data_IF_413440077393
#
_entry.id   IF_413440077393
#
_cell.length_a   1.000
_cell.length_b   1.000
_cell.length_c   1.000
_cell.angle_alpha   90.00
_cell.angle_beta   90.00
_cell.angle_gamma   90.00
#
_symmetry.space_group_name_H-M   'P 1'
#
loop_
_entity.id
_entity.type
_entity.pdbx_description
1 polymer ?
#
# COMPACT_ATOMS: atom_id res chain seq x y z
N UNK A 1 -12.14 -15.75 -10.88
CA UNK A 1 -13.54 -15.26 -9.96
C UNK A 1 -13.39 -13.89 -9.96
N UNK A 2 -14.31 -13.23 -8.88
CA UNK A 2 -13.98 -11.46 -8.69
C UNK A 2 -12.87 -11.35 -7.54
N UNK A 3 -12.27 -12.14 -7.14
CA UNK A 3 -11.28 -12.72 -5.74
C UNK A 3 -12.45 -12.54 -4.64
N UNK A 4 -11.43 -11.65 -3.37
CA UNK A 4 -12.55 -11.30 -2.29
C UNK A 4 -12.98 -9.96 -2.67
N UNK A 5 -14.86 -9.90 -2.01
CA UNK A 5 -15.35 -8.64 -1.87
C UNK A 5 -15.72 -7.74 -0.54
N UNK A 6 -16.11 -7.15 -0.77
CA UNK A 6 -17.03 -6.55 0.09
C UNK A 6 -18.00 -6.37 -0.26
N UNK A 7 -19.35 -6.60 0.32
CA UNK A 7 -20.39 -6.17 0.22
C UNK A 7 -21.45 -5.68 1.48
N UNK A 8 -21.53 -4.29 1.02
CA UNK A 8 -21.73 -3.49 2.32
C UNK A 8 -22.87 -2.22 1.00
N UNK A 9 -24.14 -2.03 2.09
CA UNK A 9 -24.93 -0.63 1.24
C UNK A 9 -25.34 -0.81 -0.05
N UNK A 10 -26.14 -2.34 -0.26
CA UNK A 10 -26.16 -3.35 -1.35
C UNK A 10 -24.79 -2.71 -2.88
N UNK A 11 -24.17 -2.53 -2.24
CA UNK A 11 -22.75 -2.32 -3.44
C UNK A 11 -21.56 -3.45 -3.10
N UNK A 12 -21.59 -4.01 -4.30
CA UNK A 12 -20.01 -4.81 -4.46
C UNK A 12 -18.87 -4.40 -4.63
N UNK A 13 -17.96 -4.37 -3.54
CA UNK A 13 -16.40 -3.55 -3.86
C UNK A 13 -15.56 -4.90 -3.68
N UNK A 14 -14.64 -4.56 -4.82
CA UNK A 14 -13.40 -5.05 -4.99
C UNK A 14 -12.49 -4.86 -3.45
N UNK A 15 -11.71 -6.20 -3.24
CA UNK A 15 -11.21 -5.93 -1.96
C UNK A 15 -9.69 -5.29 -2.12
N UNK A 16 -9.22 -4.91 -3.37
CA UNK A 16 -8.08 -4.44 -3.45
C UNK A 16 -8.11 -2.37 -3.30
N UNK A 17 -9.52 -1.87 -4.17
CA UNK A 17 -10.05 -0.89 -4.18
C UNK A 17 -10.95 -0.22 -2.78
N UNK A 18 -11.38 -0.73 -2.42
CA UNK A 18 -12.44 -0.59 -1.25
C UNK A 18 -11.97 -0.17 0.12
N UNK A 19 -12.30 1.16 0.46
CA UNK A 19 -12.39 1.82 1.54
C UNK A 19 -13.63 2.65 2.57
N UNK A 20 -12.74 2.41 3.39
CA UNK A 20 -13.91 3.18 4.31
C UNK A 20 -13.87 4.57 4.58
N UNK A 21 -14.88 5.76 3.56
CA UNK A 21 -14.53 7.08 3.60
C UNK A 21 -15.26 8.23 4.52
N UNK A 22 -15.84 7.61 5.32
CA UNK A 22 -16.50 8.07 6.56
C UNK A 22 -15.97 7.31 7.78
N UNK A 23 -16.34 8.20 8.73
CA UNK A 23 -16.18 7.73 9.84
C UNK A 23 -17.70 7.68 10.67
N UNK A 24 -19.30 7.97 9.79
CA UNK A 24 -20.22 7.81 10.65
C UNK A 24 -21.37 7.11 9.57
N UNK A 25 -20.67 7.74 8.46
CA UNK A 25 -22.10 7.71 7.15
C UNK A 25 -22.22 5.95 6.87
N UNK A 26 -23.36 5.42 6.81
CA UNK A 26 -23.33 4.02 6.41
C UNK A 26 -23.14 3.52 4.95
N UNK A 27 -23.51 4.63 4.03
CA UNK A 27 -22.43 4.17 2.60
C UNK A 27 -20.86 4.98 2.22
N UNK A 28 -20.48 4.46 3.53
CA UNK A 28 -18.93 4.98 3.45
C UNK A 28 -17.94 3.75 3.23
N UNK A 29 -18.11 2.48 2.81
CA UNK A 29 -17.33 1.80 2.07
C UNK A 29 -17.37 1.83 0.38
N UNK A 30 -16.19 2.41 -0.21
CA UNK A 30 -16.32 3.19 -1.78
C UNK A 30 -15.00 2.66 -2.43
N UNK A 31 -15.11 2.11 -3.82
CA UNK A 31 -13.97 2.08 -4.61
C UNK A 31 -13.06 3.39 -5.20
N UNK A 32 -13.63 4.53 -4.91
CA UNK A 32 -13.36 5.75 -5.02
C UNK A 32 -13.06 5.93 -7.10
N UNK A 33 -12.13 6.13 -7.23
CA UNK A 33 -12.42 6.46 -8.61
C UNK A 33 -12.38 5.36 -10.34
N UNK A 34 -12.03 4.23 -9.21
CA UNK A 34 -12.31 2.74 -9.74
C UNK A 34 -13.84 2.30 -9.81
N UNK A 35 -14.72 2.43 -9.09
CA UNK A 35 -15.47 1.74 -8.66
C UNK A 35 -16.10 0.86 -8.37
N UNK A 36 -17.26 0.70 -8.17
CA UNK A 36 -17.68 -0.52 -7.30
C UNK A 36 -18.09 -1.85 -8.66
N UNK A 37 -18.09 -2.82 -8.61
CA UNK A 37 -18.24 -3.97 -9.09
C UNK A 37 -19.64 -4.48 -9.98
N UNK A 38 -20.51 -4.09 -8.70
CA UNK A 38 -21.98 -4.41 -8.99
C UNK A 38 -22.67 -4.24 -8.13
N UNK A 39 -23.96 -4.19 -8.03
CA UNK A 39 -24.97 -4.44 -7.07
C UNK A 39 -26.01 -5.54 -6.35
N UNK A 40 -26.31 -5.77 -5.16
CA UNK A 40 -26.96 -6.45 -4.64
C UNK A 40 -28.84 -5.92 -4.43
N UNK A 41 -29.40 -6.33 -5.51
CA UNK A 41 -31.00 -5.56 -5.62
C UNK A 41 -31.91 -6.95 -5.17
N UNK A 42 -32.82 -6.51 -5.03
CA UNK A 42 -34.34 -7.26 -4.13
C UNK A 42 -34.59 -8.28 -5.24
N UNK A 43 -34.24 -8.65 -6.68
CA UNK A 43 -34.19 -9.25 -7.77
C UNK A 43 -33.06 -9.73 -7.57
N UNK A 44 -31.68 -9.23 -8.20
CA UNK A 44 -30.27 -10.26 -7.87
C UNK A 44 -29.96 -9.48 -7.81
N UNK A 45 -28.17 -10.19 -7.58
CA UNK A 45 -27.24 -9.62 -8.06
C UNK A 45 -26.75 -9.35 -8.89
N UNK A 46 -26.56 -8.35 -9.52
CA UNK A 46 -25.73 -7.99 -10.58
C UNK A 46 -24.39 -7.44 -10.88
N UNK A 47 -23.31 -8.13 -11.63
CA UNK A 47 -21.84 -7.10 -11.43
C UNK A 47 -21.79 -6.66 -12.96
N UNK A 48 -21.22 -5.45 -13.21
CA UNK A 48 -20.95 -4.61 -14.30
C UNK A 48 -19.17 -4.58 -14.50
N UNK A 49 -18.53 -4.35 -13.42
CA UNK A 49 -17.03 -4.92 -13.60
C UNK A 49 -16.37 -6.21 -12.82
N UNK A 50 -14.78 -6.27 -13.28
CA UNK A 50 -14.32 -6.95 -12.79
C UNK A 50 -13.17 -6.42 -12.16
N UNK A 51 -12.25 -7.00 -11.09
CA UNK A 51 -11.13 -6.36 -10.82
C UNK A 51 -9.82 -6.63 -11.63
N UNK A 52 -9.10 -6.28 -12.48
CA UNK A 52 -7.94 -6.03 -13.01
C UNK A 52 -6.20 -7.15 -12.52
N UNK A 53 -6.33 -6.76 -11.81
CA UNK A 53 -5.02 -7.16 -10.65
C UNK A 53 -5.28 -8.75 -9.75
N UNK A 54 -4.23 -9.28 -9.98
CA UNK A 54 -4.31 -10.65 -9.56
C UNK A 54 -4.46 -10.50 -8.36
N UNK A 55 -5.15 -11.81 -7.74
CA UNK A 55 -5.78 -11.96 -6.57
C UNK A 55 -6.19 -13.72 -6.31
N UNK A 56 -6.41 -14.08 -5.07
CA UNK A 56 -6.88 -15.08 -4.40
C UNK A 56 -5.38 -16.39 -5.34
N UNK A 57 -6.03 -17.45 -5.88
CA UNK A 57 -5.37 -18.69 -6.85
C UNK A 57 -4.28 -18.02 -8.06
N UNK A 58 -4.43 -16.78 -8.60
CA UNK A 58 -3.35 -16.37 -9.19
C UNK A 58 -2.54 -15.41 -8.97
N UNK A 59 -2.43 -15.46 -7.49
CA UNK A 59 -1.60 -14.91 -6.52
C UNK A 59 -0.22 -15.68 -6.43
N UNK A 60 0.97 -15.52 -6.59
CA UNK A 60 2.13 -15.68 -5.81
C UNK A 60 2.33 -15.77 -4.95
N UNK A 61 1.46 -15.24 -3.84
CA UNK A 61 1.97 -15.68 -2.09
C UNK A 61 1.17 -16.83 -1.68
N UNK A 62 1.85 -17.55 -0.98
CA UNK A 62 1.93 -18.53 -0.39
C UNK A 62 1.99 -18.29 0.89
N UNK A 63 1.01 -18.63 2.24
CA UNK A 63 1.54 -18.54 3.52
C UNK A 63 1.79 -19.85 4.37
N UNK A 64 1.68 -20.89 3.53
CA UNK A 64 1.87 -21.95 4.45
C UNK A 64 3.06 -21.93 4.91
N UNK A 65 3.28 -22.56 5.88
CA UNK A 65 5.08 -22.02 6.85
C UNK A 65 5.18 -20.70 7.54
N UNK A 66 4.53 -19.61 6.79
CA UNK A 66 4.94 -18.90 7.54
C UNK A 66 4.27 -18.73 8.86
N UNK A 67 5.37 -18.55 10.47
CA UNK A 67 5.03 -18.27 11.35
C UNK A 67 4.76 -16.73 11.99
N UNK A 68 5.48 -15.87 11.35
CA UNK A 68 5.72 -14.61 11.53
C UNK A 68 5.83 -13.66 9.89
N UNK A 69 4.98 -12.65 10.25
CA UNK A 69 5.41 -11.65 8.72
C UNK A 69 6.18 -10.89 9.16
N UNK A 70 6.56 -10.21 8.30
CA UNK A 70 7.80 -9.54 7.85
C UNK A 70 7.19 -7.79 8.69
N UNK A 71 7.95 -7.02 9.45
CA UNK A 71 7.40 -6.24 10.54
C UNK A 71 7.84 -4.84 9.39
N UNK A 72 6.39 -3.89 8.93
CA UNK A 72 6.51 -2.96 7.73
C UNK A 72 5.20 -2.01 8.95
N UNK A 73 6.00 -0.80 8.90
CA UNK A 73 5.23 0.32 9.81
C UNK A 73 5.00 1.41 8.72
N UNK A 74 3.69 2.55 9.20
CA UNK A 74 3.46 3.15 8.45
C UNK A 74 3.76 4.65 9.10
N UNK A 75 4.40 5.54 8.40
CA UNK A 75 5.08 6.94 9.01
C UNK A 75 3.83 8.09 8.17
N UNK A 76 3.31 8.24 8.80
CA UNK A 76 2.26 9.98 8.43
C UNK A 76 3.10 11.26 7.87
N UNK A 77 3.21 11.86 6.79
CA UNK A 77 3.96 12.86 6.33
C UNK A 77 3.13 14.04 6.32
N UNK A 78 3.74 15.30 7.51
CA UNK A 78 2.82 16.33 7.10
C UNK A 78 4.16 17.24 7.26
N UNK A 79 3.60 18.80 7.62
CA UNK A 79 4.46 19.89 7.06
C UNK A 79 5.00 20.22 8.46
N UNK A 80 6.55 20.33 8.20
CA UNK A 80 7.65 19.72 9.53
C UNK A 80 7.22 18.54 10.12
N UNK A 81 6.97 17.30 9.84
CA UNK A 81 7.37 15.78 10.27
C UNK A 81 8.28 15.74 11.09
N UNK A 82 8.03 15.37 12.05
CA UNK A 82 9.12 15.02 13.29
C UNK A 82 9.81 13.79 12.55
N UNK A 83 11.07 13.86 12.37
CA UNK A 83 11.88 12.75 11.96
C UNK A 83 11.52 11.24 13.51
N UNK A 84 12.33 11.89 13.96
CA UNK A 84 11.76 10.51 15.27
C UNK A 84 11.25 9.31 15.53
N UNK A 85 10.18 9.55 14.64
CA UNK A 85 9.59 8.16 14.19
C UNK A 85 9.76 7.78 13.01
N UNK A 86 10.47 8.00 12.16
CA UNK A 86 11.25 7.83 11.08
C UNK A 86 13.16 6.90 11.79
N UNK A 87 13.47 7.53 12.16
CA UNK A 87 14.44 7.01 13.54
C UNK A 87 14.52 6.49 13.90
N UNK A 88 13.68 5.92 14.73
CA UNK A 88 13.06 4.98 15.91
C UNK A 88 12.88 3.33 15.34
N UNK A 89 12.00 3.81 13.94
CA UNK A 89 11.56 2.20 12.87
C UNK A 89 12.79 2.12 12.44
N UNK A 90 14.12 3.41 12.18
CA UNK A 90 15.14 2.64 11.87
C UNK A 90 16.40 1.69 12.59
N UNK A 91 16.45 2.08 13.38
CA UNK A 91 16.95 1.79 14.42
C UNK A 91 16.28 0.40 15.19
N UNK A 92 14.97 0.66 15.23
CA UNK A 92 14.14 -0.64 15.54
C UNK A 92 15.01 -2.11 14.37
N UNK A 93 15.35 -1.69 13.40
CA UNK A 93 15.19 -2.65 12.11
C UNK A 93 14.29 -3.29 11.49
N UNK A 94 13.44 -2.12 11.42
CA UNK A 94 11.94 -2.35 10.17
C UNK A 94 12.38 -3.26 9.26
N UNK A 95 11.64 -4.31 8.74
CA UNK A 95 11.64 -5.06 7.29
C UNK A 95 11.28 -3.98 6.20
N UNK A 96 10.40 -2.77 6.24
CA UNK A 96 9.96 -2.05 5.98
C UNK A 96 9.38 -0.71 6.01
N UNK A 97 8.58 0.64 5.73
CA UNK A 97 8.34 0.97 5.90
C UNK A 97 7.45 2.02 4.84
N UNK A 98 5.83 2.10 5.34
CA UNK A 98 5.16 3.01 4.42
C UNK A 98 5.11 4.72 4.26
N UNK A 99 5.40 5.18 3.83
CA UNK A 99 5.19 6.55 4.04
C UNK A 99 3.46 7.20 3.48
N UNK A 100 2.95 7.62 4.36
CA UNK A 100 1.75 7.81 4.12
C UNK A 100 1.94 9.79 3.58
N UNK A 101 2.37 9.84 2.36
CA UNK A 101 2.79 11.32 1.59
C UNK A 101 1.52 12.38 1.51
N UNK A 102 2.08 13.10 1.36
CA UNK A 102 1.85 14.26 0.94
C UNK A 102 1.52 14.20 -0.58
N UNK A 103 0.12 15.04 -0.74
CA UNK A 103 -0.33 15.05 -2.57
C UNK A 103 -0.19 13.28 -3.21
N UNK A 104 0.90 13.32 -4.16
CA UNK A 104 1.06 12.39 -5.03
C UNK A 104 2.38 11.83 -4.23
N UNK A 105 2.36 11.21 -2.98
CA UNK A 105 3.15 10.99 -2.08
C UNK A 105 4.55 11.15 -1.97
N UNK A 106 4.34 12.59 -1.80
CA UNK A 106 5.62 13.55 -1.25
C UNK A 106 5.97 13.15 -0.06
N UNK A 107 6.68 13.87 0.43
CA UNK A 107 7.32 13.85 1.95
C UNK A 107 8.20 15.31 2.37
N UNK A 108 7.78 15.74 3.20
CA UNK A 108 9.24 17.39 3.63
C UNK A 108 10.61 16.89 3.12
N UNK A 109 11.51 17.70 3.64
CA UNK A 109 12.81 17.84 3.59
C UNK A 109 13.19 16.94 4.86
N UNK A 110 12.76 17.34 6.19
CA UNK A 110 13.36 16.61 6.86
C UNK A 110 12.95 14.74 7.21
N UNK A 111 12.19 14.47 6.37
CA UNK A 111 11.65 13.03 6.19
C UNK A 111 12.94 12.50 5.31
N UNK A 112 12.96 13.32 4.29
CA UNK A 112 14.14 12.95 2.86
C UNK A 112 15.16 13.10 3.40
N UNK A 113 15.62 13.96 4.25
CA UNK A 113 17.17 14.08 5.21
C UNK A 113 17.05 12.75 6.31
N UNK A 114 16.42 11.96 6.92
CA UNK A 114 16.37 11.22 7.94
C UNK A 114 16.30 9.85 6.90
N UNK A 115 15.61 9.62 5.81
CA UNK A 115 15.26 8.61 4.88
C UNK A 115 16.55 8.45 4.23
N UNK A 116 17.76 9.35 4.19
CA UNK A 116 18.86 8.99 3.41
C UNK A 116 19.89 7.97 4.28
N UNK A 117 19.63 8.39 5.84
CA UNK A 117 20.26 7.50 6.38
C UNK A 117 20.03 6.12 5.92
N UNK A 118 18.91 5.31 5.67
CA UNK A 118 18.70 4.06 5.24
C UNK A 118 19.97 3.77 4.11
N UNK A 119 20.21 4.61 3.41
CA UNK A 119 21.41 4.71 2.25
C UNK A 119 22.62 4.14 2.98
N UNK A 120 23.09 4.62 4.06
CA UNK A 120 24.27 4.46 4.91
C UNK A 120 23.85 2.89 5.34
N UNK A 121 23.21 1.72 5.28
CA UNK A 121 23.42 1.11 6.12
C UNK A 121 23.54 -0.35 5.19
N UNK A 122 23.98 -1.34 6.01
CA UNK A 122 23.66 -2.78 5.07
C UNK A 122 22.84 -3.02 4.29
N UNK A 123 23.37 -3.32 2.72
CA UNK A 123 21.82 -3.95 1.65
C UNK A 123 20.33 -4.52 2.96
N UNK A 124 21.64 -5.36 3.27
CA UNK A 124 20.68 -6.67 4.14
C UNK A 124 19.64 -6.31 5.46
N UNK A 125 20.23 -5.34 5.75
CA UNK A 125 19.55 -4.01 6.62
C UNK A 125 18.49 -3.05 6.76
N UNK A 126 18.60 -2.58 5.00
CA UNK A 126 17.69 -1.49 4.98
C UNK A 126 16.33 -1.91 4.63
N UNK A 127 15.17 -1.07 5.34
CA UNK A 127 14.13 -1.44 5.35
C UNK A 127 13.67 -0.75 3.93
N UNK A 128 12.67 -1.62 3.50
CA UNK A 128 12.19 -1.76 1.79
C UNK A 128 11.14 0.11 2.20
N UNK A 129 11.42 0.96 1.55
CA UNK A 129 10.20 2.15 1.42
C UNK A 129 9.72 2.32 0.80
N UNK A 130 8.39 2.25 0.94
CA UNK A 130 6.99 2.33 -0.08
C UNK A 130 6.37 3.61 -0.27
N UNK A 131 6.00 4.81 -1.40
CA UNK A 131 5.36 5.98 -1.11
C UNK A 131 4.00 5.71 -1.69
N UNK A 132 3.07 5.77 -0.62
CA UNK A 132 1.87 5.66 -0.48
C UNK A 132 1.37 7.63 -0.46
N UNK A 133 0.30 7.71 -0.12
CA UNK A 133 -0.65 9.13 -0.26
C UNK A 133 -1.69 9.37 1.25
N UNK A 134 -1.67 10.08 2.07
CA UNK A 134 -2.77 10.43 2.86
C UNK A 134 -3.88 10.89 1.95
N UNK A 135 -4.06 11.20 1.08
CA UNK A 135 -4.78 11.70 0.37
C UNK A 135 -6.02 11.43 -0.06
N UNK A 136 -6.21 9.86 -0.51
CA UNK A 136 -7.64 8.70 -0.36
C UNK A 136 -7.90 8.50 -1.24
N UNK A 137 -6.75 9.64 -2.45
CA UNK A 137 -7.44 8.82 -4.38
C UNK A 137 -6.20 9.00 -5.05
N UNK A 138 -5.96 8.75 -5.85
CA UNK A 138 -4.87 9.04 -7.34
C UNK A 138 -4.44 7.73 -7.02
N UNK A 139 -3.04 7.99 -8.29
CA UNK A 139 -2.06 6.94 -8.25
C UNK A 139 -0.49 7.89 -7.66
N UNK A 140 0.02 7.02 -6.67
CA UNK A 140 1.48 7.08 -6.85
C UNK A 140 2.44 6.98 -7.98
N UNK A 141 3.03 7.96 -8.73
CA UNK A 141 3.91 7.19 -10.00
C UNK A 141 4.81 6.76 -9.46
N UNK A 142 5.99 6.27 -9.46
CA UNK A 142 7.29 5.78 -10.32
C UNK A 142 7.88 6.67 -10.33
N UNK A 143 9.07 7.73 -9.58
CA UNK A 143 9.43 8.24 -10.07
C UNK A 143 11.18 7.67 -10.63
N UNK A 144 11.35 8.59 -11.89
CA UNK A 144 12.79 7.90 -12.37
C UNK A 144 13.92 9.41 -12.02
N UNK A 145 13.54 10.11 -11.76
CA UNK A 145 14.64 11.03 -11.37
C UNK A 145 15.25 10.37 -9.72
N UNK A 146 16.16 9.84 -9.64
CA UNK A 146 16.60 9.54 -8.11
C UNK A 146 16.55 10.46 -7.11
N UNK A 147 15.58 9.90 -6.09
CA UNK A 147 15.29 10.92 -4.91
C UNK A 147 16.48 10.18 -4.11
N UNK A 148 17.84 9.41 -5.02
CA UNK A 148 18.61 8.76 -4.01
C UNK A 148 18.33 7.70 -3.41
N UNK A 149 16.86 7.67 -2.98
CA UNK A 149 16.26 6.29 -2.39
C UNK A 149 15.83 4.99 -2.33
N UNK A 150 15.89 4.93 -3.57
CA UNK A 150 15.43 3.74 -4.30
C UNK A 150 14.37 3.29 -3.59
N UNK A 151 12.82 4.10 -4.04
CA UNK A 151 11.61 3.71 -3.17
C UNK A 151 10.34 3.00 -4.23
N UNK A 152 9.37 2.25 -3.63
CA UNK A 152 8.67 1.78 -4.39
C UNK A 152 7.55 2.59 -4.21
N UNK A 153 6.63 2.24 -5.48
CA UNK A 153 5.39 3.21 -5.73
C UNK A 153 4.41 2.45 -5.30
N UNK A 154 3.47 3.16 -4.23
CA UNK A 154 2.29 2.04 -3.69
C UNK A 154 1.14 2.45 -5.05
N UNK A 155 1.44 3.28 -6.29
CA UNK A 155 0.35 2.86 -7.10
C UNK A 155 -1.32 3.55 -6.49
N UNK A 156 -2.44 2.92 -6.53
CA UNK A 156 -3.24 3.61 -6.21
C UNK A 156 -3.60 3.05 -4.52
N UNK A 157 -2.57 2.11 -4.09
CA UNK A 157 -3.18 1.58 -2.70
C UNK A 157 -2.60 2.70 -1.33
N UNK A 158 -3.17 3.17 -0.94
CA UNK A 158 -3.71 3.60 0.35
C UNK A 158 -2.83 2.63 1.39
N UNK A 159 -2.21 3.69 2.49
CA UNK A 159 -0.59 3.45 3.23
C UNK A 159 -1.32 2.06 4.10
N UNK A 160 -2.36 1.53 4.52
CA UNK A 160 -2.57 0.13 4.76
C UNK A 160 -2.75 -0.79 3.93
N UNK A 161 -3.19 -0.69 2.94
CA UNK A 161 -2.97 -1.81 2.04
C UNK A 161 -1.80 -1.44 1.20
N UNK A 162 -1.08 -0.82 1.24
CA UNK A 162 0.08 -0.50 0.59
C UNK A 162 1.01 -1.58 1.54
N UNK A 163 0.81 -1.14 2.83
CA UNK A 163 1.42 -2.12 4.34
C UNK A 163 1.37 -3.90 3.71
N UNK A 164 0.21 -3.73 3.79
CA UNK A 164 -0.27 -5.61 3.70
C UNK A 164 0.35 -6.08 2.01
N UNK A 165 0.31 -5.26 1.04
CA UNK A 165 1.09 -5.94 -0.16
C UNK A 165 2.96 -6.05 0.24
N UNK A 166 3.72 -4.91 0.92
CA UNK A 166 4.41 -5.14 1.21
C UNK A 166 5.33 -5.75 2.26
N UNK A 167 4.24 -6.24 3.31
CA UNK A 167 4.11 -7.60 3.67
C UNK A 167 4.15 -8.63 3.46
N UNK A 168 3.55 -8.85 2.49
CA UNK A 168 3.07 -10.36 1.61
C UNK A 168 4.75 -10.37 0.73
N UNK A 169 5.45 -8.97 0.43
CA UNK A 169 6.19 -9.13 -0.64
C UNK A 169 7.22 -9.21 -0.51
N UNK A 170 7.19 -9.21 0.77
CA UNK A 170 8.78 -9.57 1.97
C UNK A 170 9.08 -10.78 2.50
N UNK A 171 7.64 -11.55 2.75
CA UNK A 171 7.80 -13.22 2.71
C UNK A 171 8.36 -13.83 1.29
N UNK A 172 8.49 -13.13 0.57
CA UNK A 172 9.29 -14.07 -0.99
C UNK A 172 10.10 -13.36 -1.62
N UNK A 173 10.78 -12.14 -1.01
CA UNK A 173 12.07 -11.27 -1.75
C UNK A 173 12.06 -9.61 -0.92
N UNK A 174 13.68 -9.55 -1.05
CA UNK A 174 14.02 -8.40 -0.61
C UNK A 174 14.79 -8.12 -1.88
N UNK A 175 14.67 -8.44 -3.11
CA UNK A 175 15.03 -7.52 -4.48
C UNK A 175 13.78 -6.44 -5.02
N UNK A 176 14.50 -5.33 -5.03
CA UNK A 176 13.63 -3.79 -4.99
C UNK A 176 13.04 -4.07 -6.16
N UNK A 177 13.68 -4.89 -7.45
CA UNK A 177 13.15 -4.38 -8.60
C UNK A 177 11.68 -5.84 -8.81
N UNK A 178 11.59 -6.93 -8.20
CA UNK A 178 10.60 -7.64 -7.93
C UNK A 178 9.43 -6.99 -6.95
N UNK A 179 9.87 -6.58 -5.92
CA UNK A 179 8.85 -5.58 -5.43
C UNK A 179 7.96 -4.51 -6.10
N UNK A 180 8.79 -4.02 -6.85
CA UNK A 180 8.37 -2.78 -7.90
C UNK A 180 7.16 -3.41 -9.04
N UNK A 181 7.58 -4.68 -9.21
CA UNK A 181 6.73 -5.84 -10.15
C UNK A 181 5.59 -6.18 -8.91
N UNK A 182 5.48 -6.56 -8.00
CA UNK A 182 4.44 -6.84 -7.06
C UNK A 182 3.57 -5.50 -7.01
N UNK A 183 3.89 -4.54 -7.03
CA UNK A 183 3.25 -3.58 -6.34
C UNK A 183 2.58 -3.42 -7.91
N UNK A 184 3.09 -3.55 -8.97
CA UNK A 184 2.63 -3.15 -10.23
C UNK A 184 1.66 -4.03 -10.62
N UNK A 185 1.32 -5.29 -10.57
CA UNK A 185 0.67 -6.81 -10.95
C UNK A 185 -0.68 -7.08 -9.83
N UNK A 186 -0.39 -6.74 -8.23
CA UNK A 186 -1.35 -6.77 -7.68
C UNK A 186 -2.06 -5.51 -6.72
#
# INVERSE_FOLDING_TARGET
GKGVLVVLNDQVNAARDVTKTSTYRLETFNSRDLGLLGYVDGDRVSFYRAPTKRHTADSEFALAGIEAFPRVDIVYSYVEANPVLIEALIEDGVDGIVLAGTGAGGMSRRERDTLERVTTLPAGARPIIVRSNRVGSGRVLPRTADDGLEMVAGDTLNPQKARILLMLALTRTRDLDEIRRIFREY
#
